data_IF_023726713974
#
_entry.id   IF_023726713974
#
_cell.length_a   1.000
_cell.length_b   1.000
_cell.length_c   1.000
_cell.angle_alpha   90.00
_cell.angle_beta   90.00
_cell.angle_gamma   90.00
#
_symmetry.space_group_name_H-M   'P 1'
#
loop_
_entity.id
_entity.type
_entity.pdbx_description
1 polymer ?
#
# COMPACT_ATOMS: atom_id res chain seq x y z
N UNK A 1 -49.69 -15.59 -6.17
CA UNK A 1 -49.67 -15.40 -7.12
C UNK A 1 -49.23 -13.88 -6.88
N UNK A 2 -48.30 -13.01 -7.37
CA UNK A 2 -48.35 -11.90 -7.72
C UNK A 2 -46.88 -11.48 -8.81
N UNK A 3 -46.27 -11.61 -9.65
CA UNK A 3 -45.17 -11.45 -10.02
C UNK A 3 -45.05 -9.99 -10.80
N UNK A 4 -44.13 -8.81 -10.48
CA UNK A 4 -44.17 -7.78 -11.36
C UNK A 4 -42.53 -7.73 -11.61
N UNK A 5 -42.49 -7.89 -12.91
CA UNK A 5 -41.00 -7.69 -13.45
C UNK A 5 -41.07 -6.59 -13.94
N UNK A 6 -39.82 -5.49 -13.83
CA UNK A 6 -39.25 -4.04 -14.33
C UNK A 6 -38.26 -3.92 -14.99
N UNK A 7 -37.93 -3.97 -15.94
CA UNK A 7 -36.94 -4.54 -17.33
C UNK A 7 -36.56 -2.91 -17.71
N UNK A 8 -35.19 -2.71 -18.00
CA UNK A 8 -34.59 -1.53 -17.49
C UNK A 8 -34.65 -0.40 -18.34
N UNK A 9 -34.69 0.80 -17.87
CA UNK A 9 -34.55 1.98 -18.38
C UNK A 9 -32.63 2.54 -18.52
N UNK A 10 -32.13 2.20 -19.75
CA UNK A 10 -31.03 2.85 -20.34
C UNK A 10 -30.80 4.10 -20.13
N UNK A 11 -30.21 5.28 -19.58
CA UNK A 11 -29.88 6.64 -20.17
C UNK A 11 -28.41 6.63 -20.48
N UNK A 12 -28.08 6.78 -21.84
CA UNK A 12 -27.01 6.95 -22.38
C UNK A 12 -26.59 8.86 -21.93
N UNK A 13 -25.65 8.70 -21.27
CA UNK A 13 -24.99 10.47 -21.47
C UNK A 13 -23.24 10.19 -22.18
N UNK A 14 -23.63 10.27 -23.10
CA UNK A 14 -22.38 11.02 -24.04
C UNK A 14 -21.56 12.34 -23.64
N UNK A 15 -20.30 12.54 -22.80
CA UNK A 15 -19.89 13.85 -22.36
C UNK A 15 -17.82 13.14 -22.83
N UNK A 16 -18.08 13.56 -24.39
CA UNK A 16 -16.18 13.43 -24.92
C UNK A 16 -15.92 15.05 -24.07
N UNK A 17 -15.00 15.12 -23.49
CA UNK A 17 -14.09 16.06 -23.28
C UNK A 17 -12.65 16.25 -23.62
N UNK A 18 -12.60 16.55 -24.93
CA UNK A 18 -10.96 17.05 -25.83
C UNK A 18 -10.36 17.59 -24.30
N UNK A 19 -8.79 16.70 -24.46
CA UNK A 19 -8.21 17.18 -23.52
C UNK A 19 -6.88 17.61 -24.74
N UNK A 20 -7.01 19.27 -24.48
CA UNK A 20 -5.57 20.23 -24.73
C UNK A 20 -4.74 20.16 -23.68
N UNK A 21 -3.76 19.26 -24.92
CA UNK A 21 -2.11 18.97 -24.99
C UNK A 21 -1.63 20.49 -24.38
N UNK A 22 -0.85 21.05 -23.31
CA UNK A 22 -0.05 22.69 -23.18
C UNK A 22 1.67 21.86 -23.46
N UNK A 23 2.07 22.02 -24.33
CA UNK A 23 3.58 22.28 -24.56
C UNK A 23 3.93 23.70 -23.05
N UNK A 24 5.24 23.40 -22.91
CA UNK A 24 6.04 24.36 -22.96
C UNK A 24 7.47 23.67 -21.80
N UNK A 25 8.41 24.60 -22.75
CA UNK A 25 9.92 24.21 -22.23
C UNK A 25 10.19 24.97 -21.42
N UNK A 26 11.46 24.65 -20.89
CA UNK A 26 12.00 26.06 -19.86
C UNK A 26 13.19 25.21 -19.07
N UNK A 27 14.80 25.75 -20.10
CA UNK A 27 15.85 24.90 -19.55
C UNK A 27 16.51 26.13 -18.38
N UNK A 28 17.16 25.79 -17.62
CA UNK A 28 18.55 27.14 -17.41
C UNK A 28 19.45 25.92 -16.62
N UNK A 29 20.93 26.12 -16.77
CA UNK A 29 22.05 25.69 -16.37
C UNK A 29 22.93 26.50 -15.49
N UNK A 30 23.21 26.06 -14.11
CA UNK A 30 24.33 26.65 -13.49
C UNK A 30 24.83 25.82 -12.39
N UNK A 31 25.85 25.87 -11.77
CA UNK A 31 26.62 24.70 -11.36
C UNK A 31 26.93 24.38 -10.40
N UNK A 32 27.94 23.05 -9.62
CA UNK A 32 28.50 22.79 -8.59
C UNK A 32 29.23 21.89 -7.92
N UNK A 33 30.40 21.93 -8.58
CA UNK A 33 31.79 21.57 -7.59
C UNK A 33 31.75 20.24 -7.46
N UNK A 34 32.36 19.59 -8.06
CA UNK A 34 33.15 18.51 -7.76
C UNK A 34 34.20 18.33 -6.36
N UNK A 35 34.05 17.41 -5.49
CA UNK A 35 34.72 16.94 -4.15
C UNK A 35 34.95 15.95 -4.67
N UNK A 36 36.26 15.70 -3.85
CA UNK A 36 36.80 14.02 -3.98
C UNK A 36 36.19 12.93 -3.25
N UNK A 37 36.39 11.74 -3.55
CA UNK A 37 35.47 10.61 -3.00
C UNK A 37 35.93 10.14 -1.83
N UNK A 38 34.80 10.32 -0.62
CA UNK A 38 35.46 9.47 0.96
C UNK A 38 34.91 8.38 0.70
N UNK A 39 35.64 7.49 0.36
CA UNK A 39 35.59 5.86 0.42
C UNK A 39 34.74 5.74 2.09
N UNK A 40 32.83 5.21 1.84
CA UNK A 40 32.09 4.69 2.64
C UNK A 40 31.81 3.63 2.30
N UNK A 41 31.83 2.58 2.60
CA UNK A 41 30.82 1.27 2.36
C UNK A 41 29.82 1.62 1.58
N UNK A 42 29.05 1.41 0.41
CA UNK A 42 27.93 1.57 -0.54
C UNK A 42 26.88 1.19 0.97
N UNK A 43 26.06 1.57 1.07
CA UNK A 43 24.83 1.23 2.24
C UNK A 43 24.28 0.48 0.75
N UNK A 44 23.63 -1.42 1.28
CA UNK A 44 23.06 -1.91 0.76
C UNK A 44 21.66 -1.54 0.47
N UNK A 45 20.96 -0.48 -0.19
CA UNK A 45 19.77 -0.30 -0.50
C UNK A 45 19.23 -1.61 -0.55
N UNK A 46 18.12 -2.21 0.74
CA UNK A 46 17.49 -3.28 0.14
C UNK A 46 15.91 -2.91 -0.68
N UNK A 47 15.46 -3.29 -1.79
CA UNK A 47 14.12 -3.61 -2.10
C UNK A 47 12.94 -3.41 -0.92
N UNK A 48 12.22 -2.61 -0.94
CA UNK A 48 11.29 -2.58 0.55
C UNK A 48 10.15 -2.60 -0.52
N UNK A 49 8.51 -3.12 0.22
CA UNK A 49 7.34 -2.57 0.23
C UNK A 49 6.99 -1.47 1.00
N UNK A 50 6.05 -0.96 0.44
CA UNK A 50 5.56 0.30 1.23
C UNK A 50 4.59 0.38 0.47
N UNK A 51 3.35 0.76 1.66
CA UNK A 51 1.68 1.18 1.23
C UNK A 51 1.46 1.72 2.85
N UNK A 52 0.10 2.00 2.67
CA UNK A 52 -1.04 2.06 3.84
C UNK A 52 -1.96 1.25 3.71
N UNK A 53 -2.08 0.19 5.09
CA UNK A 53 -3.29 -0.52 5.61
C UNK A 53 -4.34 -0.25 5.13
N UNK A 54 -5.02 0.86 5.35
CA UNK A 54 -6.75 1.31 5.00
C UNK A 54 -6.69 2.54 5.00
N UNK A 55 -8.09 3.38 4.57
CA UNK A 55 -7.81 4.60 4.29
C UNK A 55 -8.04 5.36 5.86
N UNK A 56 -7.06 5.18 6.68
CA UNK A 56 -7.01 5.38 8.44
C UNK A 56 -5.92 4.84 9.39
N UNK A 57 -5.63 6.07 9.90
CA UNK A 57 -4.43 5.40 11.13
C UNK A 57 -4.40 4.54 11.65
N UNK A 58 -4.68 2.96 11.35
CA UNK A 58 -4.21 1.59 11.34
C UNK A 58 -2.71 1.21 12.38
N UNK A 59 -2.37 2.04 13.65
CA UNK A 59 -1.49 2.04 14.46
C UNK A 59 -1.18 0.72 15.25
N UNK A 60 0.22 0.29 15.00
CA UNK A 60 0.33 -1.14 16.00
C UNK A 60 -0.58 -2.36 14.80
N UNK A 61 -0.76 -2.05 13.82
CA UNK A 61 -1.26 -3.53 13.25
C UNK A 61 0.16 -4.26 12.14
N UNK A 62 0.12 -5.30 12.25
CA UNK A 62 1.16 -6.50 12.06
C UNK A 62 0.88 -6.57 10.00
N UNK A 63 1.78 -6.36 9.51
CA UNK A 63 1.72 -6.37 8.09
C UNK A 63 2.77 -7.31 7.53
N UNK A 64 2.58 -8.43 6.44
CA UNK A 64 3.28 -9.59 6.87
C UNK A 64 3.10 -10.11 4.97
N UNK A 65 4.20 -10.51 4.18
CA UNK A 65 4.12 -11.00 3.11
C UNK A 65 4.07 -12.49 2.80
N UNK A 66 3.08 -12.55 2.84
CA UNK A 66 2.39 -14.38 2.58
C UNK A 66 3.32 -14.91 1.28
N UNK A 67 4.59 -15.80 1.89
CA UNK A 67 5.55 -16.48 1.35
C UNK A 67 4.37 -18.15 0.80
N UNK A 68 3.82 -18.72 1.65
CA UNK A 68 3.43 -20.12 1.47
C UNK A 68 2.04 -20.09 1.18
N UNK A 69 1.42 -18.89 1.05
CA UNK A 69 -0.08 -18.93 0.83
C UNK A 69 -1.38 -19.33 1.33
N UNK A 70 -0.76 -19.50 2.65
CA UNK A 70 -1.27 -20.03 4.20
C UNK A 70 -2.71 -18.71 4.17
N UNK A 71 -2.62 -17.76 4.00
CA UNK A 71 -3.35 -16.59 4.56
C UNK A 71 -2.75 -16.41 6.25
N UNK A 72 -2.09 -16.39 6.83
CA UNK A 72 -1.57 -16.27 8.34
C UNK A 72 -0.20 -16.02 7.98
N UNK A 73 0.02 -14.88 8.90
CA UNK A 73 1.44 -14.40 9.35
C UNK A 73 2.12 -14.95 9.86
N UNK A 74 2.84 -16.16 9.55
CA UNK A 74 3.49 -16.97 9.93
C UNK A 74 4.97 -16.82 10.61
N UNK A 75 5.55 -17.35 11.48
CA UNK A 75 6.89 -16.97 12.12
C UNK A 75 7.91 -17.95 10.79
N UNK A 76 8.71 -16.56 10.16
CA UNK A 76 9.79 -16.68 9.44
C UNK A 76 9.06 -16.03 7.78
N UNK A 77 7.92 -15.10 7.71
CA UNK A 77 7.54 -14.65 7.04
C UNK A 77 8.41 -12.86 6.95
N UNK A 78 8.80 -12.25 6.37
CA UNK A 78 8.69 -11.18 6.41
C UNK A 78 7.76 -10.28 6.94
N UNK A 79 7.97 -9.72 7.84
CA UNK A 79 6.91 -8.80 8.81
C UNK A 79 7.15 -7.85 9.29
N UNK A 80 6.59 -6.44 9.15
CA UNK A 80 6.59 -5.06 9.75
C UNK A 80 5.21 -5.00 10.74
N UNK A 81 5.30 -3.57 11.44
CA UNK A 81 4.32 -2.96 12.19
C UNK A 81 4.10 -1.77 11.73
N UNK A 82 3.17 -1.18 11.53
CA UNK A 82 2.27 0.00 10.85
C UNK A 82 2.69 0.89 12.31
N UNK A 83 3.14 2.34 11.50
CA UNK A 83 3.60 2.94 12.27
C UNK A 83 2.50 4.23 12.67
N UNK A 84 2.57 5.19 13.88
CA UNK A 84 1.46 6.03 14.27
C UNK A 84 0.73 6.86 12.92
N UNK A 85 0.99 7.00 11.43
CA UNK A 85 0.87 6.93 10.39
C UNK A 85 0.06 6.22 9.36
N UNK A 86 -0.39 5.02 10.23
CA UNK A 86 -0.77 3.66 9.31
C UNK A 86 0.55 3.18 8.02
N UNK A 87 1.77 3.70 8.06
CA UNK A 87 2.81 3.62 7.40
C UNK A 87 3.45 2.39 7.32
N UNK A 88 3.76 1.77 6.35
CA UNK A 88 4.61 0.31 6.98
C UNK A 88 5.77 0.51 5.89
N UNK A 89 7.17 -0.28 6.37
CA UNK A 89 8.45 -0.76 5.46
C UNK A 89 8.46 -2.13 5.50
N UNK A 90 8.51 -2.80 4.22
CA UNK A 90 8.68 -4.38 4.48
C UNK A 90 10.43 -4.65 3.69
N UNK A 91 11.20 -4.96 3.93
CA UNK A 91 12.22 -5.22 3.52
C UNK A 91 12.52 -6.21 3.34
N UNK A 92 12.10 -6.59 1.44
CA UNK A 92 12.48 -8.11 0.92
C UNK A 92 13.32 -8.13 -0.27
N UNK A 93 13.76 -8.84 -0.73
CA UNK A 93 14.57 -8.94 -2.02
C UNK A 93 14.20 -9.78 -2.80
N UNK A 94 13.00 -10.71 -2.26
CA UNK A 94 12.62 -11.95 -3.62
C UNK A 94 11.30 -10.96 -4.56
N UNK A 95 10.82 -12.54 -5.56
CA UNK A 95 9.87 -11.66 -6.21
C UNK A 95 8.45 -11.73 -4.98
N UNK A 96 7.63 -10.64 -5.33
CA UNK A 96 6.33 -10.25 -5.26
C UNK A 96 5.52 -10.70 -5.56
N UNK A 97 5.45 -11.21 -6.98
CA UNK A 97 4.68 -11.17 -7.96
C UNK A 97 3.24 -11.77 -7.29
N UNK A 98 2.03 -12.01 -7.73
CA UNK A 98 1.00 -12.77 -7.18
C UNK A 98 1.00 -13.28 -5.97
N UNK A 99 2.42 -13.02 -5.35
CA UNK A 99 2.20 -13.04 -3.40
C UNK A 99 1.07 -12.11 -3.00
N UNK A 100 1.01 -12.68 -1.51
CA UNK A 100 -0.15 -11.91 -0.43
C UNK A 100 0.23 -11.18 0.19
N UNK A 101 0.41 -9.67 0.08
CA UNK A 101 0.36 -9.24 1.38
C UNK A 101 -0.81 -8.75 2.62
N UNK A 102 -0.94 -9.53 4.39
CA UNK A 102 -1.38 -9.46 4.95
C UNK A 102 -1.53 -8.42 6.06
N UNK A 103 -2.49 -7.87 6.38
CA UNK A 103 -2.29 -6.81 7.36
C UNK A 103 -3.61 -7.37 8.48
N UNK A 104 -2.57 -8.07 9.85
CA UNK A 104 -3.65 -8.62 11.14
C UNK A 104 -3.93 -7.18 11.54
N UNK A 105 -5.30 -6.85 12.08
CA UNK A 105 -5.76 -6.36 13.17
C UNK A 105 -6.19 -6.88 14.16
N UNK A 106 -5.82 -6.67 15.50
CA UNK A 106 -6.24 -7.49 16.63
C UNK A 106 -6.77 -6.13 17.84
N UNK A 107 -7.30 -6.34 18.67
CA UNK A 107 -7.80 -5.94 19.67
C UNK A 107 -6.17 -5.12 20.28
N UNK A 108 -5.16 -5.03 20.07
CA UNK A 108 -4.35 -3.99 20.21
C UNK A 108 -4.25 -2.84 19.36
N UNK A 109 -4.41 -3.23 18.06
CA UNK A 109 -4.13 -2.07 16.92
C UNK A 109 -4.71 -0.90 17.09
N UNK A 110 -4.70 0.13 17.28
CA UNK A 110 -5.61 1.52 17.35
C UNK A 110 -5.89 1.78 15.61
N UNK A 111 -6.91 2.57 16.08
CA UNK A 111 -7.49 3.15 14.73
C UNK A 111 -7.46 5.05 15.43
N UNK A 112 -6.98 5.40 14.61
CA UNK A 112 -6.91 6.92 15.47
C UNK A 112 -7.96 7.84 14.77
N UNK A 113 -8.39 7.16 13.91
CA UNK A 113 -9.91 7.76 13.24
C UNK A 113 -11.23 7.81 13.64
N UNK A 114 -10.98 7.15 14.81
CA UNK A 114 -12.07 6.48 15.73
C UNK A 114 -11.88 7.50 17.74
N UNK A 115 -12.60 7.18 18.09
CA UNK A 115 -12.61 7.92 19.50
C UNK A 115 -11.40 7.14 20.45
N UNK A 116 -10.82 7.91 20.79
CA UNK A 116 -9.96 7.48 21.96
C UNK A 116 -10.49 6.14 23.18
N UNK A 117 -9.77 5.11 22.99
CA UNK A 117 -10.54 3.69 23.79
C UNK A 117 -11.10 3.24 23.27
N UNK A 118 -11.22 3.56 21.55
CA UNK A 118 -11.47 2.31 21.14
C UNK A 118 -11.09 1.27 20.51
N UNK A 119 -11.44 -0.19 20.88
CA UNK A 119 -10.63 -0.98 20.16
C UNK A 119 -11.66 -1.91 19.39
N UNK A 120 -11.05 -2.94 18.35
CA UNK A 120 -11.24 -3.88 17.68
C UNK A 120 -12.01 -4.83 18.60
N UNK A 121 -13.45 -5.26 18.24
CA UNK A 121 -13.99 -6.27 19.27
C UNK A 121 -13.56 -8.11 18.98
N UNK A 122 -12.89 -7.66 17.26
CA UNK A 122 -12.56 -9.02 16.93
C UNK A 122 -10.91 -8.85 16.14
N UNK A 123 -10.02 -10.15 16.20
CA UNK A 123 -8.88 -9.53 15.18
C UNK A 123 -9.31 -10.22 13.96
N UNK A 124 -9.27 -9.36 12.70
CA UNK A 124 -9.28 -9.61 11.06
C UNK A 124 -8.27 -9.86 10.53
N UNK A 125 -7.66 -10.09 9.67
CA UNK A 125 -7.24 -9.86 8.44
C UNK A 125 -7.32 -9.57 7.26
N UNK A 126 -6.95 -8.37 6.56
CA UNK A 126 -6.94 -7.47 5.74
C UNK A 126 -6.25 -8.51 4.01
N UNK A 127 -6.39 -8.41 2.98
CA UNK A 127 -5.47 -9.22 1.69
C UNK A 127 -5.41 -8.31 0.89
N UNK A 128 -3.98 -8.13 0.59
CA UNK A 128 -3.76 -7.38 -1.30
C UNK A 128 -2.56 -8.47 -2.00
N UNK A 129 -3.46 -8.22 -3.48
CA UNK A 129 -2.38 -9.09 -4.33
C UNK A 129 -1.30 -8.56 -4.59
N UNK A 130 0.34 -8.62 -4.70
CA UNK A 130 0.88 -7.48 -4.88
C UNK A 130 1.10 -7.90 -6.55
N UNK A 131 0.91 -7.31 -7.50
CA UNK A 131 1.11 -6.94 -8.84
C UNK A 131 2.77 -6.64 -9.04
N UNK A 132 3.28 -7.93 -9.61
CA UNK A 132 4.56 -7.24 -9.53
C UNK A 132 5.04 -6.18 -9.91
N UNK A 133 5.28 -5.11 -9.61
CA UNK A 133 5.29 -3.72 -9.80
C UNK A 133 7.26 -3.83 -9.31
N UNK A 134 8.03 -3.63 -10.55
CA UNK A 134 9.37 -3.39 -10.36
C UNK A 134 9.41 -1.92 -9.91
N UNK A 135 10.12 -2.28 -8.40
CA UNK A 135 10.73 -0.17 -7.74
C UNK A 135 11.74 -0.06 -9.05
#
# INVERSE_FOLDING_TARGET
MNNIPRKPTVIAALCATMLAACGGSGDSNSPSTSTPPTTTPPAVTTPSITGKAIDGYLVGATVCLDLNANNVCDSGEPSATTDANGNFTLPYTGDTSGKRLLVQVTPATKDLSRPAGFTFPASYTMSAVLEGGTT
#
